data_IF_882580552325
#
_entry.id   IF_882580552325
#
_cell.length_a   1.000
_cell.length_b   1.000
_cell.length_c   1.000
_cell.angle_alpha   90.00
_cell.angle_beta   90.00
_cell.angle_gamma   90.00
#
_symmetry.space_group_name_H-M   'P 1'
#
loop_
_entity.id
_entity.type
_entity.pdbx_description
1 polymer ?
#
# COMPACT_ATOMS: atom_id res chain seq x y z
N UNK A 1 -35.61 77.66 -4.88
CA UNK A 1 -35.94 77.27 -6.01
C UNK A 1 -37.31 77.96 -6.26
N UNK A 2 -37.91 77.12 -7.66
CA UNK A 2 -39.09 77.68 -8.39
C UNK A 2 -40.58 77.41 -7.78
N UNK A 3 -40.59 76.62 -6.49
CA UNK A 3 -41.36 75.89 -6.03
C UNK A 3 -41.77 75.70 -4.44
N UNK A 4 -42.54 77.08 -4.21
CA UNK A 4 -42.76 76.72 -3.22
C UNK A 4 -44.43 75.82 -2.29
N UNK A 5 -44.57 75.25 -3.45
CA UNK A 5 -45.51 74.02 -3.16
C UNK A 5 -45.39 72.92 -2.05
N UNK A 6 -44.87 72.52 -0.97
CA UNK A 6 -44.71 71.20 -0.65
C UNK A 6 -45.32 69.83 -1.26
N UNK A 7 -46.60 70.37 -1.75
CA UNK A 7 -47.68 69.34 -2.48
C UNK A 7 -47.46 69.04 -3.94
N UNK A 8 -46.40 70.02 -4.64
CA UNK A 8 -46.29 69.85 -5.35
C UNK A 8 -45.26 68.61 -6.46
N UNK A 9 -45.15 68.61 -7.71
CA UNK A 9 -44.28 68.03 -8.43
C UNK A 9 -43.28 68.77 -8.28
N UNK A 10 -41.97 68.52 -7.86
CA UNK A 10 -40.55 69.07 -7.52
C UNK A 10 -40.80 70.23 -6.80
N UNK A 11 -41.24 69.90 -5.51
CA UNK A 11 -41.11 70.86 -4.83
C UNK A 11 -39.80 71.00 -4.13
N UNK A 12 -39.38 72.42 -3.76
CA UNK A 12 -38.08 72.84 -3.11
C UNK A 12 -37.99 72.00 -2.07
N UNK A 13 -37.10 71.71 -1.98
CA UNK A 13 -36.00 70.86 -0.89
C UNK A 13 -35.59 72.00 0.26
N UNK A 14 -35.12 72.62 -0.16
CA UNK A 14 -34.79 73.88 0.74
C UNK A 14 -35.85 75.24 1.03
N UNK A 15 -36.73 75.06 1.49
CA UNK A 15 -37.55 76.42 1.13
C UNK A 15 -36.88 77.65 2.41
N UNK A 16 -35.82 77.08 2.88
CA UNK A 16 -35.55 78.22 3.95
C UNK A 16 -33.93 78.38 2.98
N UNK A 17 -33.45 77.99 1.48
CA UNK A 17 -32.21 78.44 1.44
C UNK A 17 -32.46 78.90 -0.58
N UNK A 18 -32.51 80.34 -0.43
CA UNK A 18 -33.07 80.85 -1.94
C UNK A 18 -32.16 80.10 -2.54
N UNK A 19 -31.01 79.51 -2.65
CA UNK A 19 -30.34 79.76 -3.42
C UNK A 19 -29.79 78.10 -3.98
N UNK A 20 -30.50 77.46 -2.72
CA UNK A 20 -30.79 75.63 -3.12
C UNK A 20 -32.25 75.06 -3.92
N UNK A 21 -32.15 74.02 -4.00
CA UNK A 21 -33.93 73.58 -4.55
C UNK A 21 -33.97 72.02 -4.74
N UNK A 22 -32.57 71.11 -5.18
CA UNK A 22 -32.50 69.70 -5.15
C UNK A 22 -31.33 69.23 -4.35
N UNK A 23 -31.62 68.47 -4.26
CA UNK A 23 -30.69 67.42 -3.24
C UNK A 23 -31.16 65.72 -3.73
N UNK A 24 -29.91 65.79 -4.75
CA UNK A 24 -30.43 64.62 -5.78
C UNK A 24 -30.15 63.03 -5.03
N UNK A 25 -28.84 63.09 -4.03
CA UNK A 25 -28.71 61.92 -3.35
C UNK A 25 -28.82 61.92 -2.02
N UNK A 26 -29.87 62.96 -1.30
CA UNK A 26 -30.71 62.86 -0.07
C UNK A 26 -29.77 63.44 1.19
N UNK A 27 -28.76 63.38 1.02
CA UNK A 27 -27.48 63.74 1.82
C UNK A 27 -27.83 65.00 3.09
N UNK A 28 -28.82 65.67 2.53
CA UNK A 28 -29.11 67.14 3.02
C UNK A 28 -28.75 68.19 2.72
N UNK A 29 -27.28 68.46 1.90
CA UNK A 29 -26.85 69.28 1.05
C UNK A 29 -27.55 69.69 -0.24
N UNK A 30 -27.45 70.68 -0.68
CA UNK A 30 -28.08 71.05 -2.07
C UNK A 30 -27.08 70.99 -2.73
N UNK A 31 -27.77 70.75 -4.25
CA UNK A 31 -26.80 69.89 -5.56
C UNK A 31 -26.35 71.59 -6.27
N UNK A 32 -26.90 72.74 -6.19
CA UNK A 32 -26.61 73.77 -7.05
C UNK A 32 -24.84 74.15 -6.26
N UNK A 33 -24.09 73.37 -6.72
CA UNK A 33 -22.29 74.12 -6.69
C UNK A 33 -22.20 76.09 -6.60
N UNK A 34 -23.45 76.85 -7.35
CA UNK A 34 -23.20 78.12 -7.34
C UNK A 34 -23.81 78.75 -6.19
N UNK A 35 -24.95 77.89 -5.06
CA UNK A 35 -25.62 78.24 -3.81
C UNK A 35 -24.46 78.65 -2.84
N UNK A 36 -25.15 78.54 -1.78
CA UNK A 36 -24.76 78.67 -0.10
C UNK A 36 -24.49 77.29 0.54
N UNK A 37 -23.72 77.01 0.84
CA UNK A 37 -23.65 75.49 1.41
C UNK A 37 -24.23 74.26 0.23
N UNK A 38 -23.29 74.81 -0.54
CA UNK A 38 -23.39 73.51 -1.54
C UNK A 38 -22.73 72.57 -1.16
N UNK A 39 -23.67 71.23 -1.51
CA UNK A 39 -23.05 69.93 -1.70
C UNK A 39 -22.03 69.89 -1.78
N UNK A 40 -20.35 69.05 -1.36
CA UNK A 40 -19.49 69.30 -1.93
C UNK A 40 -18.97 68.11 -2.77
N UNK A 41 -19.94 66.61 -2.72
CA UNK A 41 -19.73 65.88 -3.38
C UNK A 41 -21.26 65.28 -4.21
N UNK A 42 -21.41 65.88 -5.46
CA UNK A 42 -22.75 65.68 -5.83
C UNK A 42 -23.01 63.58 -6.34
N UNK A 43 -23.82 63.27 -5.81
CA UNK A 43 -24.40 61.94 -5.89
C UNK A 43 -23.45 60.69 -4.88
N UNK A 44 -23.06 61.56 -3.53
CA UNK A 44 -22.22 60.53 -2.68
C UNK A 44 -22.70 61.39 -1.36
N UNK A 45 -23.80 60.57 -0.87
CA UNK A 45 -24.34 60.48 0.08
C UNK A 45 -23.60 60.35 1.41
N UNK A 46 -22.87 60.01 1.78
CA UNK A 46 -21.82 60.05 2.75
C UNK A 46 -20.94 61.11 2.63
N UNK A 47 -20.15 61.33 1.78
CA UNK A 47 -19.71 62.61 1.27
C UNK A 47 -18.28 62.22 1.56
N UNK A 48 -17.76 61.00 1.78
CA UNK A 48 -16.30 60.49 1.71
C UNK A 48 -15.51 60.50 0.80
N UNK A 49 -16.02 60.75 -0.81
CA UNK A 49 -15.53 61.04 -1.96
C UNK A 49 -15.98 60.76 -3.16
N UNK A 50 -16.58 58.65 -2.58
CA UNK A 50 -17.05 58.21 -3.86
C UNK A 50 -18.68 58.77 -4.07
N UNK A 51 -18.15 58.49 -5.20
CA UNK A 51 -19.87 58.06 -6.05
C UNK A 51 -20.90 57.33 -5.16
N UNK A 52 -21.55 57.34 -4.72
CA UNK A 52 -22.87 56.25 -4.70
C UNK A 52 -22.74 55.26 -5.31
N UNK A 53 -22.54 55.60 -6.89
CA UNK A 53 -22.13 54.46 -8.04
C UNK A 53 -21.59 53.23 -8.39
N UNK A 54 -20.70 53.72 -7.64
CA UNK A 54 -18.77 52.74 -7.48
C UNK A 54 -19.04 52.74 -5.84
N UNK A 55 -19.56 53.28 -4.93
CA UNK A 55 -19.42 53.18 -3.49
C UNK A 55 -20.23 51.78 -3.09
N UNK A 56 -19.00 50.68 -2.33
CA UNK A 56 -20.05 49.44 -1.81
C UNK A 56 -20.96 50.19 -0.58
N UNK A 57 -20.71 51.32 -0.05
CA UNK A 57 -21.74 51.68 1.17
C UNK A 57 -21.70 52.77 1.08
N UNK A 58 -22.86 52.99 0.23
CA UNK A 58 -23.18 54.67 -0.16
C UNK A 58 -23.97 55.01 1.01
N UNK A 59 -23.93 54.63 2.67
CA UNK A 59 -24.69 55.43 3.11
C UNK A 59 -23.42 55.50 4.58
N UNK A 60 -21.84 54.75 3.87
CA UNK A 60 -20.91 54.81 5.13
C UNK A 60 -19.59 54.61 4.92
N UNK A 61 -19.11 56.00 4.88
CA UNK A 61 -17.17 55.57 4.55
C UNK A 61 -16.22 54.87 4.44
N UNK A 62 -16.54 54.40 2.87
CA UNK A 62 -15.36 53.52 2.46
C UNK A 62 -14.06 53.65 1.20
N UNK A 63 -13.74 52.77 1.13
CA UNK A 63 -12.47 53.06 0.61
C UNK A 63 -12.72 53.17 -1.28
N UNK A 64 -14.15 52.80 -1.73
CA UNK A 64 -14.34 52.77 -2.73
C UNK A 64 -14.32 51.54 -3.73
N UNK A 65 -14.57 51.53 -4.69
CA UNK A 65 -14.89 50.25 -5.72
C UNK A 65 -14.48 50.81 -7.12
N UNK A 66 -13.14 51.01 -7.24
CA UNK A 66 -13.36 52.11 -8.70
C UNK A 66 -13.56 51.69 -10.22
N UNK A 67 -13.53 49.75 -10.11
CA UNK A 67 -14.32 48.97 -11.13
C UNK A 67 -15.13 48.48 -10.98
N UNK A 68 -16.02 48.64 -9.92
CA UNK A 68 -17.35 48.18 -9.32
C UNK A 68 -17.34 46.42 -9.52
N UNK A 69 -16.53 45.63 -9.76
CA UNK A 69 -16.28 44.46 -9.17
C UNK A 69 -16.59 43.80 -7.72
N UNK A 70 -16.62 44.59 -7.22
CA UNK A 70 -17.07 43.98 -5.22
C UNK A 70 -15.84 43.99 -5.03
N UNK A 71 -14.47 44.24 -5.09
CA UNK A 71 -13.20 44.25 -4.12
C UNK A 71 -13.32 45.52 -4.16
N UNK A 72 -12.93 45.72 -3.04
CA UNK A 72 -12.62 47.45 -2.17
C UNK A 72 -10.83 47.73 -2.78
N UNK A 73 -10.98 48.77 -2.86
CA UNK A 73 -9.89 49.84 -3.49
C UNK A 73 -8.33 49.40 -2.93
N UNK A 74 -9.18 49.62 -1.34
CA UNK A 74 -7.79 49.00 -0.11
C UNK A 74 -7.44 47.37 -0.42
N UNK A 75 -7.95 46.95 -0.64
CA UNK A 75 -7.84 45.14 -0.23
C UNK A 75 -7.78 44.44 -1.97
N UNK A 76 -7.89 45.22 -2.92
CA UNK A 76 -8.13 44.78 -4.19
C UNK A 76 -6.09 45.22 -5.18
N UNK A 77 -5.62 44.22 -5.42
CA UNK A 77 -4.60 44.08 -6.12
C UNK A 77 -4.33 44.83 -7.52
N UNK A 78 -6.30 45.03 -7.97
CA UNK A 78 -5.86 45.78 -9.33
C UNK A 78 -7.26 46.62 -9.54
N UNK A 79 -7.35 47.65 -8.84
CA UNK A 79 -8.12 48.56 -8.97
C UNK A 79 -8.73 49.22 -10.06
N UNK A 80 -8.57 48.58 -11.25
CA UNK A 80 -9.67 49.30 -12.52
C UNK A 80 -9.48 48.11 -13.61
N UNK A 81 -9.19 47.05 -12.80
CA UNK A 81 -9.55 45.30 -13.69
C UNK A 81 -10.89 44.51 -12.84
N UNK A 82 -11.97 45.02 -13.40
CA UNK A 82 -13.00 44.47 -12.50
C UNK A 82 -13.13 42.95 -13.05
N UNK A 83 -11.76 42.17 -13.21
CA UNK A 83 -11.74 40.64 -13.48
C UNK A 83 -10.69 40.17 -12.28
N UNK A 84 -9.93 40.75 -12.21
CA UNK A 84 -8.89 40.66 -11.14
C UNK A 84 -8.80 41.30 -10.07
N UNK A 85 -8.83 40.59 -8.68
CA UNK A 85 -9.12 40.92 -7.18
C UNK A 85 -7.56 40.81 -6.22
N UNK A 86 -6.93 39.58 -6.77
CA UNK A 86 -5.89 38.71 -5.82
C UNK A 86 -4.39 38.55 -7.02
N UNK A 87 -3.61 38.97 -6.48
CA UNK A 87 -1.99 38.55 -6.74
C UNK A 87 -1.14 37.84 -6.07
N UNK A 88 -1.23 36.66 -6.08
CA UNK A 88 -0.95 35.84 -4.98
C UNK A 88 0.74 35.54 -4.34
N UNK A 89 0.97 35.22 -5.81
CA UNK A 89 2.79 35.39 -5.97
C UNK A 89 3.43 36.92 -6.06
N UNK A 90 2.59 37.58 -6.52
CA UNK A 90 2.99 39.54 -6.37
C UNK A 90 3.55 39.59 -8.16
N UNK A 91 3.83 39.10 -8.69
CA UNK A 91 4.17 39.81 -10.28
C UNK A 91 3.64 40.60 -11.18
N UNK A 92 2.25 40.99 -10.20
CA UNK A 92 1.41 41.98 -11.28
C UNK A 92 0.43 41.07 -12.17
N UNK A 93 0.23 40.04 -12.27
CA UNK A 93 -1.00 39.46 -13.19
C UNK A 93 -1.88 38.69 -12.00
N UNK A 94 -3.16 38.65 -12.39
CA UNK A 94 -3.61 38.64 -11.19
C UNK A 94 -4.14 37.13 -11.28
N UNK A 95 -4.67 36.69 -10.18
CA UNK A 95 -4.70 35.11 -10.04
C UNK A 95 -5.99 34.57 -11.62
N UNK A 96 -7.07 35.72 -11.05
CA UNK A 96 -8.09 34.69 -12.43
C UNK A 96 -7.21 34.74 -14.30
N UNK A 97 -6.33 35.46 -14.41
CA UNK A 97 -5.77 35.54 -15.82
C UNK A 97 -3.93 35.11 -15.88
N UNK A 98 -3.10 34.37 -14.07
CA UNK A 98 -2.26 33.76 -13.96
C UNK A 98 -2.20 32.39 -14.07
N UNK A 99 -1.49 31.52 -14.68
CA UNK A 99 -1.29 30.02 -14.66
C UNK A 99 -0.84 29.43 -13.83
N UNK A 100 0.25 30.47 -12.48
CA UNK A 100 0.82 29.66 -11.41
C UNK A 100 0.70 31.11 -10.90
N UNK A 101 -0.41 30.64 -9.97
CA UNK A 101 -0.29 32.22 -9.01
C UNK A 101 0.34 31.51 -7.57
N UNK A 102 0.84 30.70 -7.39
CA UNK A 102 2.35 31.43 -6.38
C UNK A 102 3.60 31.11 -6.74
N UNK A 103 3.67 30.84 -7.94
CA UNK A 103 5.17 30.80 -8.94
C UNK A 103 6.29 30.02 -8.28
N UNK A 104 5.55 28.74 -7.98
CA UNK A 104 6.26 27.44 -7.04
C UNK A 104 7.07 26.60 -8.58
N UNK A 105 6.71 26.75 -9.86
CA UNK A 105 7.03 26.48 -11.03
C UNK A 105 6.02 24.93 -11.62
N UNK A 106 4.80 24.96 -10.82
CA UNK A 106 3.85 24.21 -11.09
C UNK A 106 2.35 24.89 -11.48
N UNK A 107 1.82 24.82 -12.54
CA UNK A 107 0.50 25.81 -13.12
C UNK A 107 -0.16 25.31 -12.60
N UNK A 108 -1.53 26.20 -12.14
CA UNK A 108 -2.66 25.53 -11.29
C UNK A 108 -3.58 24.79 -11.69
N UNK A 109 -3.34 23.70 -13.75
CA UNK A 109 -4.08 23.47 -13.86
C UNK A 109 -3.38 22.01 -13.66
N UNK A 110 -2.21 21.99 -12.98
CA UNK A 110 -1.53 21.04 -13.25
C UNK A 110 -1.50 20.35 -11.50
N UNK A 111 -1.49 21.11 -11.20
CA UNK A 111 -1.68 21.02 -9.94
C UNK A 111 -3.45 20.66 -9.00
N UNK A 112 -4.54 21.00 -9.72
CA UNK A 112 -5.75 21.12 -9.94
C UNK A 112 -5.65 19.61 -9.72
N UNK A 113 -4.68 18.84 -10.91
CA UNK A 113 -4.75 17.49 -11.16
C UNK A 113 -4.40 16.33 -10.39
N UNK A 114 -3.26 17.22 -9.62
CA UNK A 114 -2.62 16.22 -8.48
C UNK A 114 -3.36 16.11 -7.24
N UNK A 115 -4.16 17.62 -6.97
CA UNK A 115 -4.69 18.05 -6.18
C UNK A 115 -4.05 18.84 -4.48
N UNK A 116 -3.01 19.60 -5.67
CA UNK A 116 -2.32 20.60 -4.56
C UNK A 116 -2.72 21.70 -4.76
N UNK A 117 -2.77 22.56 -3.18
CA UNK A 117 -3.33 23.88 -3.46
C UNK A 117 -2.42 25.20 -4.52
N UNK A 118 -3.27 25.33 -5.29
CA UNK A 118 -2.55 26.73 -5.78
C UNK A 118 -2.11 28.01 -5.90
N UNK A 119 -2.26 27.97 -4.30
CA UNK A 119 -2.02 29.63 -3.95
C UNK A 119 -0.88 29.13 -2.59
N UNK A 120 -0.26 28.15 -2.69
CA UNK A 120 0.64 27.84 -1.30
C UNK A 120 2.12 27.12 -2.40
N UNK A 121 3.24 27.79 -2.26
CA UNK A 121 4.43 27.32 -2.66
C UNK A 121 5.05 26.43 -1.84
N UNK A 122 4.65 25.70 -1.35
CA UNK A 122 5.04 24.68 -0.25
C UNK A 122 4.71 23.72 -0.65
N UNK A 123 3.03 23.46 -1.07
CA UNK A 123 1.85 22.55 -1.43
C UNK A 123 2.49 21.77 -2.82
N UNK A 124 3.53 21.78 -3.19
CA UNK A 124 3.89 21.42 -5.04
C UNK A 124 3.61 19.69 -5.00
N UNK A 125 3.36 19.44 -6.20
CA UNK A 125 3.09 18.09 -6.53
C UNK A 125 4.25 17.04 -6.60
N UNK A 126 4.18 15.76 -6.19
CA UNK A 126 5.25 15.11 -6.03
C UNK A 126 6.03 14.85 -7.01
N UNK A 127 7.02 15.43 -7.83
CA UNK A 127 7.92 14.56 -8.72
C UNK A 127 8.68 13.27 -8.52
N UNK A 128 7.96 12.50 -9.99
CA UNK A 128 8.73 11.37 -9.57
C UNK A 128 10.04 11.29 -10.59
N UNK A 129 11.58 11.29 -9.66
CA UNK A 129 12.15 11.25 -9.91
C UNK A 129 12.79 10.21 -11.40
N UNK A 130 13.18 10.41 -12.45
CA UNK A 130 13.57 9.67 -13.80
C UNK A 130 14.43 9.78 -13.75
N UNK A 131 15.65 8.68 -13.96
CA UNK A 131 16.75 8.79 -14.82
C UNK A 131 16.70 8.34 -16.28
N UNK A 132 16.77 9.00 -17.10
CA UNK A 132 16.78 8.72 -18.30
C UNK A 132 18.15 8.55 -18.82
N UNK A 133 18.38 7.10 -19.54
CA UNK A 133 19.83 6.60 -19.98
C UNK A 133 20.34 7.25 -21.22
N UNK A 134 21.04 7.43 -20.81
CA UNK A 134 21.80 9.03 -22.29
C UNK A 134 21.67 7.65 -23.61
N UNK A 135 21.38 8.04 -24.58
CA UNK A 135 21.01 7.71 -25.61
C UNK A 135 19.99 6.57 -25.63
N UNK A 136 18.96 6.51 -25.03
CA UNK A 136 17.78 5.38 -25.00
C UNK A 136 16.06 6.34 -24.81
N UNK A 137 15.04 6.04 -25.04
CA UNK A 137 14.04 6.77 -24.19
C UNK A 137 13.68 5.82 -23.41
N UNK A 138 14.36 5.16 -22.47
CA UNK A 138 14.17 4.74 -21.37
C UNK A 138 14.21 5.61 -20.07
N UNK A 139 12.94 5.48 -19.59
CA UNK A 139 13.04 6.62 -17.95
C UNK A 139 13.17 5.50 -17.18
N UNK A 140 14.21 5.02 -15.57
CA UNK A 140 14.24 4.30 -14.58
C UNK A 140 13.97 5.42 -13.73
N UNK A 141 12.61 4.78 -12.61
CA UNK A 141 12.29 5.48 -11.45
C UNK A 141 12.53 4.63 -10.94
N UNK A 142 12.65 5.59 -9.44
CA UNK A 142 12.76 5.05 -8.18
C UNK A 142 12.61 3.47 -8.05
N UNK A 143 11.68 3.23 -8.08
CA UNK A 143 11.04 2.03 -7.78
C UNK A 143 11.69 0.83 -8.58
N UNK A 144 12.24 1.23 -9.87
CA UNK A 144 13.05 0.19 -11.14
C UNK A 144 14.35 0.04 -10.43
N UNK A 145 14.87 1.08 -9.74
CA UNK A 145 16.49 1.56 -9.08
C UNK A 145 16.25 0.54 -8.18
N UNK A 146 15.48 0.70 -7.18
CA UNK A 146 15.12 -0.07 -6.04
C UNK A 146 15.46 -1.37 -6.46
N UNK A 147 14.26 -1.69 -7.33
CA UNK A 147 14.09 -3.33 -7.71
C UNK A 147 15.35 -3.80 -8.78
N UNK A 148 16.10 -2.89 -9.43
CA UNK A 148 17.72 -3.58 -9.77
C UNK A 148 18.80 -3.66 -8.97
N UNK A 149 18.76 -2.87 -7.85
CA UNK A 149 19.93 -2.77 -6.91
C UNK A 149 19.23 -3.79 -5.68
N UNK A 150 18.23 -3.90 -5.25
CA UNK A 150 17.90 -5.57 -4.42
C UNK A 150 17.90 -6.52 -5.32
N UNK A 151 17.24 -6.71 -5.74
CA UNK A 151 16.18 -8.02 -7.00
C UNK A 151 17.64 -8.50 -7.58
N UNK A 152 18.66 -7.86 -8.09
CA UNK A 152 19.22 -8.49 -8.91
C UNK A 152 20.44 -9.28 -8.28
N UNK A 153 21.38 -8.43 -7.36
CA UNK A 153 22.04 -9.19 -6.21
C UNK A 153 21.45 -10.65 -5.46
N UNK A 154 19.63 -10.62 -5.19
CA UNK A 154 19.09 -11.73 -4.53
C UNK A 154 18.58 -12.18 -5.30
N UNK A 155 18.08 -12.18 -6.74
CA UNK A 155 18.30 -12.91 -7.55
C UNK A 155 19.34 -13.76 -8.17
N UNK A 156 20.59 -13.16 -8.53
CA UNK A 156 21.77 -13.95 -8.81
C UNK A 156 22.21 -14.56 -7.16
N UNK A 157 22.08 -14.38 -5.81
CA UNK A 157 22.51 -15.17 -4.93
C UNK A 157 21.22 -16.60 -4.77
N UNK A 158 20.23 -16.42 -4.84
CA UNK A 158 19.38 -17.00 -4.74
C UNK A 158 20.13 -18.42 -6.63
N UNK A 159 20.09 -18.21 -7.48
CA UNK A 159 20.37 -18.73 -8.57
C UNK A 159 21.83 -19.34 -8.35
N UNK A 160 22.75 -18.76 -7.48
CA UNK A 160 24.04 -19.44 -7.22
C UNK A 160 23.27 -20.42 -6.23
N UNK A 161 22.71 -19.85 -4.96
CA UNK A 161 22.48 -21.18 -3.73
C UNK A 161 21.77 -22.78 -4.89
N UNK A 162 20.84 -22.29 -5.80
CA UNK A 162 20.56 -23.59 -6.56
C UNK A 162 21.02 -24.14 -7.07
N UNK A 163 22.41 -23.74 -7.74
CA UNK A 163 23.68 -23.85 -8.82
C UNK A 163 24.63 -25.04 -7.57
N UNK A 164 24.50 -24.20 -6.79
CA UNK A 164 25.63 -24.77 -6.20
C UNK A 164 25.54 -26.08 -4.56
N UNK A 165 23.67 -26.09 -4.51
CA UNK A 165 23.28 -26.61 -3.74
C UNK A 165 23.95 -28.14 -3.27
N UNK A 166 24.23 -28.83 -4.39
CA UNK A 166 24.01 -30.34 -4.35
C UNK A 166 25.35 -30.44 -4.44
N UNK A 167 26.21 -29.60 -4.75
CA UNK A 167 28.08 -29.79 -4.74
C UNK A 167 28.34 -29.42 -3.18
N UNK A 168 27.22 -28.38 -2.70
CA UNK A 168 27.85 -28.25 -1.48
C UNK A 168 27.92 -29.62 -0.29
N UNK A 169 26.24 -29.97 -0.69
CA UNK A 169 25.73 -31.19 0.54
C UNK A 169 26.85 -31.95 0.51
N UNK A 170 27.17 -32.59 -0.71
CA UNK A 170 28.14 -33.43 -0.99
C UNK A 170 29.76 -33.09 -0.31
N UNK A 171 30.26 -31.72 -0.26
CA UNK A 171 31.26 -31.54 0.59
C UNK A 171 31.11 -31.71 1.89
N UNK A 172 29.51 -31.25 2.35
CA UNK A 172 29.58 -31.42 3.99
C UNK A 172 29.43 -33.08 4.45
N UNK A 173 29.08 -33.91 3.61
CA UNK A 173 28.68 -34.96 3.85
C UNK A 173 30.07 -35.69 4.06
N UNK A 174 31.13 -35.78 2.87
CA UNK A 174 32.82 -36.00 3.06
C UNK A 174 33.53 -35.71 4.14
N UNK A 175 33.22 -34.59 4.89
CA UNK A 175 34.08 -33.54 6.00
C UNK A 175 32.91 -34.19 7.02
N UNK A 176 32.12 -34.69 7.22
CA UNK A 176 31.30 -35.46 8.62
C UNK A 176 32.02 -36.94 8.55
N UNK A 177 32.05 -37.19 7.56
CA UNK A 177 33.05 -39.18 7.31
C UNK A 177 34.11 -38.89 7.48
N UNK A 178 34.76 -37.79 7.06
CA UNK A 178 36.41 -37.94 7.65
C UNK A 178 36.70 -37.23 9.14
N UNK A 179 35.80 -36.64 9.72
CA UNK A 179 36.20 -36.23 11.07
C UNK A 179 36.47 -37.65 11.59
N UNK A 180 37.08 -37.29 12.75
CA UNK A 180 37.92 -38.14 13.58
C UNK A 180 37.52 -37.90 15.45
N UNK A 181 37.02 -36.78 15.30
CA UNK A 181 36.62 -36.26 16.88
C UNK A 181 35.46 -36.07 16.68
N UNK A 182 34.48 -35.79 17.88
CA UNK A 182 33.51 -34.80 18.11
C UNK A 182 33.64 -33.33 18.00
N UNK A 183 34.67 -32.73 18.51
CA UNK A 183 34.73 -31.41 18.62
C UNK A 183 34.67 -30.72 16.77
N UNK A 184 35.13 -32.00 16.18
CA UNK A 184 35.43 -31.83 14.76
C UNK A 184 33.79 -31.55 13.68
N UNK A 185 33.15 -32.59 14.03
CA UNK A 185 32.09 -32.84 13.30
C UNK A 185 30.90 -31.49 14.28
N UNK A 186 30.89 -30.99 15.28
CA UNK A 186 29.99 -29.72 15.42
C UNK A 186 31.11 -28.87 14.85
N UNK A 187 31.91 -28.72 14.39
CA UNK A 187 32.63 -27.67 13.64
C UNK A 187 32.12 -27.81 12.15
N UNK A 188 32.02 -28.68 11.67
CA UNK A 188 31.08 -28.87 10.40
C UNK A 188 29.47 -28.51 10.79
N UNK A 189 29.50 -29.18 11.86
CA UNK A 189 27.55 -28.66 12.07
C UNK A 189 27.43 -27.28 11.56
N UNK A 190 28.34 -26.60 12.37
CA UNK A 190 28.28 -24.93 12.69
C UNK A 190 28.27 -24.38 11.23
N UNK A 191 29.47 -25.14 10.55
CA UNK A 191 29.79 -24.61 8.56
C UNK A 191 28.19 -24.98 8.05
N UNK A 192 27.23 -26.21 7.95
CA UNK A 192 26.46 -26.25 7.21
C UNK A 192 24.84 -26.27 7.84
N UNK A 193 24.77 -25.56 8.92
CA UNK A 193 23.68 -24.68 9.63
C UNK A 193 23.78 -23.19 8.94
N UNK A 194 24.70 -22.49 9.10
CA UNK A 194 25.16 -21.30 8.63
C UNK A 194 24.76 -21.20 7.52
N UNK A 195 25.46 -22.58 6.58
CA UNK A 195 25.07 -22.46 5.21
C UNK A 195 23.10 -22.49 4.97
N UNK A 196 22.57 -23.30 5.63
CA UNK A 196 21.23 -22.91 5.74
C UNK A 196 20.48 -22.00 6.00
N UNK A 197 20.87 -21.51 6.86
CA UNK A 197 20.64 -19.83 7.42
C UNK A 197 20.94 -18.72 5.90
N UNK A 198 21.51 -18.87 5.40
CA UNK A 198 21.97 -18.28 4.00
C UNK A 198 20.83 -18.70 3.10
N UNK A 199 20.36 -19.63 3.06
CA UNK A 199 19.75 -20.49 2.03
C UNK A 199 20.37 -21.08 0.71
N UNK A 200 21.91 -21.24 1.34
CA UNK A 200 22.49 -21.93 0.25
C UNK A 200 22.18 -23.06 0.37
N UNK A 201 22.06 -24.02 1.40
CA UNK A 201 21.10 -25.65 1.55
C UNK A 201 19.59 -25.55 1.31
N UNK A 202 19.08 -26.48 0.89
CA UNK A 202 17.49 -26.81 1.29
C UNK A 202 17.36 -27.38 3.07
N UNK A 203 16.21 -27.47 3.22
CA UNK A 203 15.90 -27.89 4.31
C UNK A 203 15.82 -29.58 4.55
N UNK A 204 15.31 -30.20 3.41
CA UNK A 204 15.84 -31.57 3.17
C UNK A 204 17.27 -31.94 3.18
N UNK A 205 18.39 -31.65 2.88
CA UNK A 205 19.18 -31.90 2.72
C UNK A 205 19.91 -31.81 4.21
N UNK A 206 19.88 -30.33 4.95
CA UNK A 206 19.96 -30.31 6.56
C UNK A 206 19.35 -31.10 6.90
N UNK A 207 18.25 -31.60 7.24
CA UNK A 207 17.82 -33.24 7.72
C UNK A 207 18.49 -34.25 7.14
N UNK A 208 18.97 -34.32 5.87
CA UNK A 208 19.92 -35.15 5.65
C UNK A 208 21.51 -35.72 6.14
N UNK A 209 21.95 -34.26 6.29
CA UNK A 209 23.11 -34.13 7.20
C UNK A 209 23.42 -33.87 8.40
N UNK A 210 22.23 -33.76 8.80
CA UNK A 210 21.90 -33.68 10.92
C UNK A 210 21.72 -35.25 11.26
N UNK A 211 21.16 -36.39 10.36
CA UNK A 211 20.83 -37.57 10.56
C UNK A 211 22.18 -37.98 10.16
N UNK A 212 23.09 -37.72 9.50
CA UNK A 212 24.94 -38.33 9.50
C UNK A 212 25.44 -37.74 10.36
N UNK A 213 25.27 -36.93 11.00
CA UNK A 213 25.79 -36.39 11.87
C UNK A 213 25.49 -37.32 13.38
N UNK A 214 24.26 -37.50 13.46
CA UNK A 214 23.43 -38.14 14.94
C UNK A 214 23.96 -39.53 14.72
N UNK A 215 24.08 -40.16 13.62
CA UNK A 215 24.97 -41.31 13.70
C UNK A 215 26.13 -41.61 13.54
N UNK A 216 27.27 -40.70 13.19
CA UNK A 216 28.65 -40.40 13.72
C UNK A 216 28.79 -40.55 14.97
N UNK A 217 28.03 -39.47 15.90
CA UNK A 217 28.16 -38.75 17.43
C UNK A 217 28.20 -40.31 18.16
N UNK A 218 26.84 -40.98 17.81
CA UNK A 218 26.70 -42.18 18.50
C UNK A 218 27.65 -43.43 18.28
N UNK A 219 28.65 -43.42 17.28
CA UNK A 219 29.67 -44.14 17.12
C UNK A 219 30.85 -43.20 17.61
N UNK A 220 31.38 -42.51 18.18
CA UNK A 220 32.29 -41.76 18.62
C UNK A 220 31.37 -42.04 20.41
N UNK A 221 30.90 -41.91 20.81
CA UNK A 221 29.86 -42.17 22.11
C UNK A 221 30.42 -43.62 22.13
N UNK A 222 30.23 -44.54 21.50
CA UNK A 222 30.52 -45.96 21.61
C UNK A 222 31.96 -46.59 22.06
N UNK A 223 32.64 -45.75 20.71
CA UNK A 223 34.15 -46.12 20.92
C UNK A 223 34.69 -45.76 22.12
N UNK A 224 34.51 -44.25 22.07
CA UNK A 224 35.14 -43.71 23.83
C UNK A 224 34.53 -44.90 24.80
N UNK A 225 33.67 -45.25 24.87
CA UNK A 225 33.05 -45.88 26.05
C UNK A 225 33.68 -47.40 26.48
N UNK A 226 33.75 -48.31 24.83
CA UNK A 226 34.78 -49.37 24.58
C UNK A 226 36.41 -49.18 25.21
N UNK A 227 36.94 -48.06 24.47
CA UNK A 227 38.11 -47.62 25.09
C UNK A 227 38.05 -47.28 26.53
N UNK A 228 36.54 -46.43 27.35
CA UNK A 228 36.71 -46.49 28.68
C UNK A 228 37.13 -47.78 29.31
N UNK A 229 36.25 -49.04 28.85
CA UNK A 229 35.68 -50.71 28.92
C UNK A 229 37.00 -51.12 29.39
N UNK A 230 38.39 -51.14 28.79
CA UNK A 230 39.35 -51.76 28.32
C UNK A 230 39.09 -53.29 27.70
N UNK A 231 38.24 -53.37 26.95
CA UNK A 231 38.12 -54.30 25.73
C UNK A 231 38.42 -53.99 24.18
N UNK A 232 39.79 -54.00 23.94
CA UNK A 232 40.37 -53.68 22.45
C UNK A 232 39.80 -55.18 21.75
N UNK A 233 38.91 -54.73 20.80
CA UNK A 233 38.68 -55.84 19.59
C UNK A 233 39.10 -55.34 18.54
N UNK A 234 39.66 -55.45 17.52
CA UNK A 234 39.46 -54.30 16.28
C UNK A 234 38.44 -54.49 15.48
N UNK A 235 38.19 -53.47 14.93
CA UNK A 235 37.11 -52.93 14.12
C UNK A 235 37.04 -53.93 12.78
N UNK A 236 35.65 -54.73 12.98
CA UNK A 236 35.60 -55.66 11.81
C UNK A 236 33.89 -55.62 12.01
N UNK A 237 33.66 -54.72 10.90
CA UNK A 237 32.27 -54.48 10.36
C UNK A 237 31.30 -55.78 11.10
N UNK A 238 30.31 -54.68 11.74
CA UNK A 238 29.71 -55.09 12.53
C UNK A 238 27.93 -55.85 11.76
N UNK A 239 27.42 -56.63 11.26
CA UNK A 239 26.73 -57.54 10.00
C UNK A 239 25.29 -57.04 11.03
N UNK A 240 24.70 -55.99 10.49
CA UNK A 240 23.50 -55.63 11.25
C UNK A 240 22.29 -56.88 11.47
N UNK A 241 22.35 -57.61 11.27
CA UNK A 241 21.48 -58.73 10.66
C UNK A 241 20.64 -59.43 12.25
N UNK A 242 21.15 -59.56 13.29
CA UNK A 242 20.10 -60.15 14.09
C UNK A 242 18.86 -58.84 14.81
N UNK A 243 18.87 -57.89 14.68
CA UNK A 243 17.59 -56.75 15.49
C UNK A 243 16.15 -57.37 14.41
N UNK A 244 16.45 -57.43 13.71
CA UNK A 244 15.24 -57.86 12.53
C UNK A 244 14.33 -59.07 13.14
N UNK A 245 14.61 -60.26 13.78
CA UNK A 245 14.20 -61.30 14.32
C UNK A 245 13.25 -60.84 15.59
N UNK A 246 13.88 -59.93 16.93
CA UNK A 246 12.64 -59.94 17.61
C UNK A 246 11.29 -58.94 17.40
N UNK A 247 11.12 -59.05 16.50
CA UNK A 247 9.55 -57.88 16.46
C UNK A 247 8.95 -59.14 15.05
N UNK A 248 9.19 -60.26 15.24
CA UNK A 248 7.60 -60.55 14.05
C UNK A 248 6.36 -60.39 14.94
N UNK A 249 5.87 -59.58 14.60
CA UNK A 249 4.50 -59.36 14.90
C UNK A 249 3.65 -60.64 14.52
N UNK A 250 3.18 -61.34 15.62
CA UNK A 250 2.28 -62.26 15.00
C UNK A 250 1.01 -61.44 14.12
N UNK A 251 1.19 -62.13 12.71
CA UNK A 251 -0.23 -61.78 12.36
C UNK A 251 -1.35 -62.85 12.80
N UNK A 252 -2.65 -62.74 13.22
CA UNK A 252 -3.77 -63.66 13.15
C UNK A 252 -3.91 -64.03 12.10
N UNK A 253 -3.60 -65.81 11.41
CA UNK A 253 -3.96 -66.21 10.34
C UNK A 253 -5.06 -65.75 10.49
N UNK A 254 -5.81 -65.28 9.30
CA UNK A 254 -7.28 -65.33 9.06
C UNK A 254 -7.81 -66.45 8.26
N UNK A 255 -8.16 -67.13 9.06
CA UNK A 255 -8.63 -68.47 8.58
C UNK A 255 -9.95 -68.48 8.14
N UNK A 256 -10.42 -69.29 7.01
CA UNK A 256 -11.84 -69.77 6.76
C UNK A 256 -12.52 -68.21 5.55
N UNK A 257 -12.76 -69.08 4.32
CA UNK A 257 -13.65 -68.17 3.48
C UNK A 257 -15.31 -68.14 4.20
N UNK A 258 -15.93 -67.73 3.44
CA UNK A 258 -17.29 -67.42 4.01
C UNK A 258 -17.85 -68.34 4.49
N UNK A 259 -18.41 -67.81 5.65
CA UNK A 259 -19.26 -68.42 6.87
C UNK A 259 -20.64 -68.38 6.36
N UNK A 260 -21.81 -69.73 6.56
CA UNK A 260 -23.18 -69.53 6.17
C UNK A 260 -24.00 -68.88 7.42
N UNK A 261 -23.59 -68.17 8.26
CA UNK A 261 -24.60 -67.83 9.43
C UNK A 261 -25.32 -66.63 9.23
N UNK A 262 -25.21 -65.90 8.03
CA UNK A 262 -25.67 -64.31 7.61
C UNK A 262 -26.68 -64.53 6.93
N UNK A 263 -27.97 -63.76 7.23
CA UNK A 263 -29.24 -63.57 6.43
C UNK A 263 -29.02 -63.21 5.84
N UNK A 264 -29.49 -63.11 4.28
CA UNK A 264 -30.12 -62.08 3.07
C UNK A 264 -29.84 -60.58 3.57
N UNK A 265 -29.35 -60.11 2.90
CA UNK A 265 -29.15 -58.76 3.06
C UNK A 265 -28.88 -57.70 4.40
N UNK A 266 -27.85 -58.53 5.06
CA UNK A 266 -26.89 -58.19 5.76
C UNK A 266 -25.67 -58.25 5.43
N UNK A 267 -24.62 -57.58 6.29
CA UNK A 267 -23.63 -57.84 6.51
C UNK A 267 -22.58 -58.60 7.62
N UNK A 268 -21.81 -59.18 7.36
CA UNK A 268 -21.18 -60.52 8.00
C UNK A 268 -20.17 -59.68 8.39
N UNK A 269 -19.90 -60.43 9.92
CA UNK A 269 -19.18 -59.38 11.61
C UNK A 269 -17.48 -59.82 10.15
N UNK A 270 -17.26 -60.50 9.21
CA UNK A 270 -16.66 -60.25 8.99
C UNK A 270 -16.20 -59.35 7.06
N UNK A 271 -17.17 -58.41 7.64
CA UNK A 271 -17.20 -57.65 6.67
C UNK A 271 -17.66 -57.74 5.19
N UNK A 272 -18.41 -59.17 4.72
CA UNK A 272 -18.65 -59.48 3.51
C UNK A 272 -20.66 -59.30 3.43
N UNK A 273 -21.17 -58.07 2.76
CA UNK A 273 -22.51 -58.12 2.28
C UNK A 273 -22.72 -59.74 1.11
N UNK A 274 -24.28 -59.77 1.79
CA UNK A 274 -24.62 -61.09 1.01
C UNK A 274 -26.47 -60.84 0.67
N UNK A 275 -26.41 -61.59 -0.61
CA UNK A 275 -27.68 -60.94 -2.05
C UNK A 275 -28.40 -62.83 -2.18
N UNK A 276 -29.57 -63.02 -2.03
CA UNK A 276 -30.08 -63.96 -2.53
C UNK A 276 -30.51 -63.48 -3.79
N UNK A 277 -30.98 -64.54 -5.00
CA UNK A 277 -31.00 -63.91 -6.37
C UNK A 277 -31.26 -65.49 -7.10
N UNK A 278 -32.87 -65.90 -7.38
CA UNK A 278 -32.88 -66.81 -8.18
C UNK A 278 -32.78 -68.22 -7.46
N UNK A 279 -33.05 -68.33 -6.33
CA UNK A 279 -32.19 -69.45 -5.03
C UNK A 279 -30.72 -70.03 -5.18
N UNK A 280 -30.00 -68.73 -5.52
CA UNK A 280 -28.49 -69.16 -5.40
C UNK A 280 -27.89 -67.71 -4.61
N UNK A 281 -27.26 -68.43 -3.62
CA UNK A 281 -26.42 -67.03 -2.60
C UNK A 281 -25.23 -66.24 -3.75
N UNK A 282 -24.70 -65.21 -3.17
CA UNK A 282 -23.66 -64.09 -3.85
C UNK A 282 -23.50 -63.57 -2.33
N UNK A 283 -21.91 -63.04 -2.34
CA UNK A 283 -21.25 -62.29 -1.46
C UNK A 283 -20.65 -61.40 -2.15
N UNK A 284 -20.02 -60.28 -1.65
CA UNK A 284 -19.03 -59.55 -1.70
C UNK A 284 -18.51 -58.61 -1.03
N UNK A 285 -17.03 -58.18 -0.88
CA UNK A 285 -16.60 -57.29 0.01
C UNK A 285 -16.12 -55.75 -0.43
N UNK A 286 -16.90 -55.26 1.09
CA UNK A 286 -16.58 -53.88 1.06
C UNK A 286 -15.78 -52.67 -0.28
N UNK A 287 -14.92 -53.62 -0.88
CA UNK A 287 -13.71 -52.95 -1.26
C UNK A 287 -13.52 -53.30 -3.34
N UNK A 288 -14.99 -54.41 -3.37
CA UNK A 288 -15.49 -54.85 -4.85
C UNK A 288 -16.31 -54.07 -5.24
N UNK A 289 -16.89 -54.06 -6.79
CA UNK A 289 -17.87 -53.47 -7.22
C UNK A 289 -18.56 -54.91 -7.95
N UNK A 290 -18.33 -56.19 -7.60
CA UNK A 290 -18.90 -57.38 -8.59
C UNK A 290 -18.80 -58.74 -7.27
N UNK A 291 -20.06 -58.70 -7.53
CA UNK A 291 -20.88 -60.16 -7.19
C UNK A 291 -20.15 -61.48 -6.89
N UNK A 292 -19.79 -62.46 -6.25
CA UNK A 292 -19.22 -63.72 -6.69
C UNK A 292 -20.22 -64.66 -6.01
N UNK A 293 -20.64 -65.32 -6.91
CA UNK A 293 -21.76 -66.78 -6.45
C UNK A 293 -20.73 -67.24 -5.42
N UNK A 294 -21.83 -67.64 -4.08
CA UNK A 294 -21.43 -68.85 -2.92
C UNK A 294 -21.90 -70.62 -3.40
N UNK A 295 -21.06 -70.66 -4.18
CA UNK A 295 -21.53 -72.29 -4.47
C UNK A 295 -21.41 -73.25 -2.90
N UNK A 296 -21.94 -73.57 -2.39
CA UNK A 296 -22.00 -74.36 -1.10
C UNK A 296 -21.35 -75.92 -1.23
#
# INVERSE_FOLDING_TARGET
GFGDNPAGRLYDLFPDNPTEWIDDDEDGLGDNLNGTEADPYLNDFDNDGFNDTIDILPRLASPGDLDADGCLDDDDAFDENPLECLDSDGDGVGDNGDADDDNDGWTDADEGREGTDPLDPNDTPVDSFEMVIPGTEIGLGAWDLIGMFGGIPVFSWILFGFVTRNKRCSRYEEQLEEAQSRDELEQVALKWEYSLMLRLLGPHQGIRLERIRSELDDKFENAENLMAAGEFEPMTEVDQTPIVEAQQKVIPEIGSGPSISAEADQIDENGYSWLMHEGKQWYRTNSESHWFEFEN
#
